data_IF_392230685221
#
_entry.id   IF_392230685221
#
_cell.length_a   1.000
_cell.length_b   1.000
_cell.length_c   1.000
_cell.angle_alpha   90.00
_cell.angle_beta   90.00
_cell.angle_gamma   90.00
#
_symmetry.space_group_name_H-M   'P 1'
#
loop_
_entity.id
_entity.type
_entity.pdbx_description
1 polymer ?
#
# COMPACT_ATOMS: atom_id res chain seq x y z
N UNK A 1 16.09 -6.49 -46.12
CA UNK A 1 15.46 -6.52 -45.86
C UNK A 1 14.09 -7.28 -45.09
N UNK A 2 14.73 -8.52 -45.03
CA UNK A 2 14.30 -9.76 -43.84
C UNK A 2 14.24 -9.09 -42.38
N UNK A 3 15.60 -8.65 -41.60
CA UNK A 3 16.17 -8.31 -40.59
C UNK A 3 15.37 -7.11 -40.13
N UNK A 4 14.66 -6.19 -41.46
CA UNK A 4 14.27 -5.02 -40.37
C UNK A 4 12.56 -5.03 -40.59
N UNK A 5 12.01 -6.36 -41.11
CA UNK A 5 10.49 -6.98 -40.92
C UNK A 5 10.66 -7.42 -39.55
N UNK A 6 11.63 -8.23 -38.87
CA UNK A 6 11.71 -9.17 -37.94
C UNK A 6 12.03 -8.03 -36.19
N UNK A 7 12.41 -7.49 -36.61
CA UNK A 7 12.71 -5.76 -35.89
C UNK A 7 11.54 -5.56 -35.35
N UNK A 8 10.87 -4.71 -36.29
CA UNK A 8 9.89 -3.76 -36.59
C UNK A 8 9.07 -4.33 -35.62
N UNK A 9 8.41 -6.33 -35.72
CA UNK A 9 7.40 -7.01 -35.63
C UNK A 9 8.01 -7.59 -34.00
N UNK A 10 9.07 -7.03 -33.38
CA UNK A 10 9.78 -7.29 -31.94
C UNK A 10 9.19 -6.72 -31.60
N UNK A 11 9.29 -5.46 -32.09
CA UNK A 11 9.31 -4.24 -30.85
C UNK A 11 7.38 -4.13 -30.75
N UNK A 12 7.33 -3.91 -32.15
CA UNK A 12 5.40 -4.01 -31.70
C UNK A 12 4.61 -5.34 -30.82
N UNK A 13 5.35 -6.30 -30.68
CA UNK A 13 4.89 -7.23 -29.56
C UNK A 13 5.23 -6.95 -28.07
N UNK A 14 6.41 -6.59 -27.95
CA UNK A 14 7.15 -6.08 -26.59
C UNK A 14 6.44 -5.00 -26.65
N UNK A 15 5.90 -3.95 -26.72
CA UNK A 15 5.25 -2.82 -26.90
C UNK A 15 3.44 -3.31 -26.66
N UNK A 16 2.89 -4.00 -27.02
CA UNK A 16 1.53 -4.63 -27.01
C UNK A 16 1.43 -5.89 -25.56
N UNK A 17 1.97 -6.16 -25.28
CA UNK A 17 2.64 -6.82 -24.22
C UNK A 17 2.34 -6.15 -23.22
N UNK A 18 3.11 -5.40 -22.95
CA UNK A 18 3.15 -4.31 -22.20
C UNK A 18 2.03 -3.46 -21.71
N UNK A 19 1.37 -3.07 -22.89
CA UNK A 19 0.10 -2.83 -22.40
C UNK A 19 -0.60 -3.38 -22.02
N UNK A 20 -0.81 -4.36 -22.40
CA UNK A 20 -1.80 -5.78 -21.89
C UNK A 20 -1.38 -5.87 -20.35
N UNK A 21 -0.35 -5.55 -20.08
CA UNK A 21 -0.18 -6.23 -18.79
C UNK A 21 -0.28 -4.66 -17.65
N UNK A 22 -0.24 -3.60 -18.05
CA UNK A 22 -0.94 -2.37 -17.64
C UNK A 22 -2.67 -2.32 -17.59
N UNK A 23 -2.70 -2.64 -18.21
CA UNK A 23 -4.57 -2.70 -18.57
C UNK A 23 -5.07 -3.87 -17.68
N UNK A 24 -4.93 -5.00 -17.56
CA UNK A 24 -4.61 -5.82 -16.48
C UNK A 24 -4.70 -5.25 -15.26
N UNK A 25 -3.26 -5.15 -15.16
CA UNK A 25 -3.27 -4.22 -13.21
C UNK A 25 -4.46 -3.05 -13.08
N UNK A 26 -4.60 -2.56 -14.01
CA UNK A 26 -5.78 -1.22 -14.08
C UNK A 26 -7.23 -2.13 -13.44
N UNK A 27 -7.19 -2.87 -14.32
CA UNK A 27 -8.87 -3.45 -14.28
C UNK A 27 -8.71 -4.32 -12.95
N UNK A 28 -8.07 -5.00 -12.80
CA UNK A 28 -7.87 -5.80 -11.02
C UNK A 28 -7.98 -5.21 -10.04
N UNK A 29 -6.89 -3.77 -10.23
CA UNK A 29 -7.36 -2.55 -9.14
C UNK A 29 -9.09 -2.35 -8.70
N UNK A 30 -9.48 -1.61 -9.70
CA UNK A 30 -10.83 -1.95 -10.20
C UNK A 30 -11.68 -2.38 -9.58
N UNK A 31 -11.44 -3.79 -9.99
CA UNK A 31 -12.30 -4.88 -9.76
C UNK A 31 -12.10 -4.77 -8.09
N UNK A 32 -10.60 -4.90 -7.55
CA UNK A 32 -10.83 -5.39 -6.43
C UNK A 32 -11.26 -3.73 -4.91
N UNK A 33 -11.58 -2.98 -5.71
CA UNK A 33 -11.51 -1.49 -4.84
C UNK A 33 -13.44 -1.63 -4.60
N UNK A 34 -13.92 -1.82 -6.11
CA UNK A 34 -15.18 -1.94 -6.22
C UNK A 34 -16.31 -2.99 -5.81
N UNK A 35 -15.23 -4.34 -5.36
CA UNK A 35 -15.89 -5.31 -4.88
C UNK A 35 -15.85 -5.23 -2.92
N UNK A 36 -15.02 -4.31 -2.52
CA UNK A 36 -14.85 -3.80 -1.17
C UNK A 36 -15.59 -2.74 -1.11
N UNK A 37 -15.20 -1.75 -1.72
CA UNK A 37 -16.02 -0.12 -1.40
C UNK A 37 -17.91 -0.67 -1.91
N UNK A 38 -18.30 -1.21 -2.75
CA UNK A 38 -19.75 -1.13 -3.25
C UNK A 38 -19.81 -2.39 -3.06
N UNK A 39 -19.80 -3.34 -3.38
CA UNK A 39 -20.39 -4.96 -3.23
C UNK A 39 -20.33 -4.90 -1.30
N UNK A 40 -19.77 -5.12 -0.65
CA UNK A 40 -18.85 -5.22 0.77
C UNK A 40 -19.51 -3.65 1.09
N UNK A 41 -18.95 -2.68 0.87
CA UNK A 41 -19.58 -1.06 1.46
C UNK A 41 -18.91 -1.04 2.79
N UNK A 42 -19.42 -0.22 3.34
CA UNK A 42 -19.07 0.21 4.69
C UNK A 42 -18.57 -1.36 5.44
N UNK A 43 -17.31 -1.02 5.80
CA UNK A 43 -16.62 -2.30 6.33
C UNK A 43 -16.37 -1.90 8.20
N UNK A 44 -16.70 -0.91 8.49
CA UNK A 44 -17.29 -0.52 9.51
C UNK A 44 -16.45 -1.81 10.78
N UNK A 45 -16.03 -1.53 12.13
CA UNK A 45 -16.16 -2.15 13.42
C UNK A 45 -16.86 -2.64 14.02
N UNK A 46 -18.53 -1.83 13.87
CA UNK A 46 -19.55 -2.12 14.39
C UNK A 46 -20.70 -2.86 13.69
N UNK A 47 -20.11 -3.81 12.25
CA UNK A 47 -20.44 -4.87 11.01
C UNK A 47 -19.51 -5.69 10.83
N UNK A 48 -19.36 -6.34 12.11
CA UNK A 48 -18.18 -7.30 12.08
C UNK A 48 -18.93 -8.32 10.91
N UNK A 49 -19.79 -8.61 10.11
CA UNK A 49 -20.25 -9.37 9.24
C UNK A 49 -19.84 -8.90 8.15
N UNK A 50 -19.76 -7.54 7.82
CA UNK A 50 -19.02 -6.61 6.51
C UNK A 50 -17.75 -6.97 6.35
N UNK A 51 -17.10 -6.31 7.73
CA UNK A 51 -15.73 -6.94 7.82
C UNK A 51 -14.93 -8.06 7.77
N UNK A 52 -15.96 -9.15 8.51
CA UNK A 52 -15.70 -10.49 8.21
C UNK A 52 -15.36 -10.85 6.43
N UNK A 53 -16.69 -10.35 5.46
CA UNK A 53 -16.66 -10.59 3.95
C UNK A 53 -15.44 -10.05 3.57
N UNK A 54 -14.68 -8.61 4.16
CA UNK A 54 -13.63 -8.59 3.66
C UNK A 54 -12.51 -9.34 3.96
N UNK A 55 -12.08 -9.75 4.88
CA UNK A 55 -11.62 -10.29 5.28
C UNK A 55 -11.02 -11.58 4.38
N UNK A 56 -12.45 -12.02 4.73
CA UNK A 56 -12.21 -13.68 4.09
C UNK A 56 -12.16 -13.48 2.35
N UNK A 57 -12.57 -12.43 1.49
CA UNK A 57 -12.13 -11.75 0.09
C UNK A 57 -10.90 -11.73 -0.42
N UNK A 58 -10.28 -11.49 0.98
CA UNK A 58 -8.46 -11.00 0.96
C UNK A 58 -7.66 -12.10 0.96
N UNK A 59 -8.51 -13.06 2.04
CA UNK A 59 -7.97 -14.00 2.00
C UNK A 59 -8.02 -15.06 1.20
N UNK A 60 -8.72 -15.28 0.28
CA UNK A 60 -8.76 -16.23 -1.04
C UNK A 60 -8.61 -15.37 -1.85
N UNK A 61 -7.86 -14.27 -2.12
CA UNK A 61 -7.56 -13.53 -3.12
C UNK A 61 -6.21 -13.72 -3.08
N UNK A 62 -5.69 -14.00 -2.06
CA UNK A 62 -4.44 -14.24 -1.27
C UNK A 62 -3.92 -15.80 -1.39
N UNK A 63 -4.72 -16.60 -1.41
CA UNK A 63 -4.37 -18.22 -1.64
C UNK A 63 -4.67 -18.20 -3.08
N UNK A 64 -5.28 -17.39 -4.07
CA UNK A 64 -5.56 -17.75 -5.39
C UNK A 64 -4.47 -17.56 -6.34
N UNK A 65 -3.32 -16.06 -5.34
CA UNK A 65 -1.83 -16.12 -5.90
C UNK A 65 -0.99 -17.13 -5.90
N UNK A 66 -1.71 -17.91 -5.00
CA UNK A 66 -0.74 -19.30 -4.55
C UNK A 66 0.19 -18.56 -3.08
N UNK A 67 0.22 -17.83 -2.55
CA UNK A 67 0.74 -17.34 -1.26
C UNK A 67 0.47 -18.35 -0.10
N UNK A 68 1.18 -18.44 0.97
CA UNK A 68 1.39 -19.03 2.11
C UNK A 68 0.69 -17.88 3.06
N UNK A 69 -0.69 -18.15 3.42
CA UNK A 69 -1.69 -17.46 4.01
C UNK A 69 -2.07 -17.71 5.34
N UNK A 70 -1.49 -16.68 6.23
CA UNK A 70 -1.78 -16.88 7.65
C UNK A 70 -2.87 -15.57 8.17
N UNK A 71 -3.95 -16.38 8.95
CA UNK A 71 -4.88 -15.33 9.66
C UNK A 71 -5.07 -15.07 10.62
N UNK A 72 -4.56 -14.06 11.24
CA UNK A 72 -3.90 -13.87 12.89
C UNK A 72 -5.27 -13.19 13.12
N UNK A 73 -5.92 -14.16 13.87
CA UNK A 73 -6.92 -13.77 14.85
C UNK A 73 -6.34 -12.66 16.34
N UNK A 74 -7.34 -11.87 16.58
CA UNK A 74 -7.38 -10.93 18.30
C UNK A 74 -8.58 -10.56 18.32
N UNK A 75 -8.54 -10.35 19.87
CA UNK A 75 -9.91 -10.10 20.10
C UNK A 75 -10.17 -8.61 20.68
N UNK A 76 -11.12 -7.79 20.52
CA UNK A 76 -10.93 -6.65 21.17
C UNK A 76 -12.80 -6.24 21.24
N UNK A 77 -13.19 -6.25 22.92
CA UNK A 77 -14.32 -5.69 23.43
C UNK A 77 -15.16 -6.61 22.83
N UNK A 78 -14.65 -8.18 23.05
CA UNK A 78 -15.49 -9.74 23.08
C UNK A 78 -15.69 -9.64 21.33
N UNK A 79 -15.25 -8.93 20.58
CA UNK A 79 -15.82 -9.04 19.19
C UNK A 79 -13.77 -9.78 18.69
N UNK A 80 -14.25 -11.15 17.65
CA UNK A 80 -13.16 -11.43 17.09
C UNK A 80 -12.67 -11.03 15.61
N UNK A 81 -11.56 -10.17 15.48
CA UNK A 81 -10.82 -9.51 14.45
C UNK A 81 -9.67 -10.56 13.58
N UNK A 82 -9.66 -10.08 12.14
CA UNK A 82 -7.88 -10.55 11.38
C UNK A 82 -7.81 -9.66 10.98
N UNK A 83 -6.13 -9.98 11.12
CA UNK A 83 -5.20 -9.80 10.40
C UNK A 83 -5.12 -10.71 9.19
N UNK A 84 -5.03 -10.29 7.56
CA UNK A 84 -4.55 -11.43 6.95
C UNK A 84 -3.38 -11.57 6.43
N UNK A 85 -2.37 -12.41 6.42
CA UNK A 85 -0.82 -12.26 6.10
C UNK A 85 -0.67 -13.50 4.64
N UNK A 86 -0.46 -12.53 3.70
CA UNK A 86 0.21 -13.32 2.51
C UNK A 86 1.89 -13.21 2.57
N UNK A 87 2.47 -14.18 2.50
CA UNK A 87 4.02 -14.57 2.68
C UNK A 87 4.21 -15.26 1.32
N UNK A 88 4.98 -14.33 0.55
CA UNK A 88 5.85 -14.75 -0.98
C UNK A 88 7.53 -14.63 -0.54
N UNK A 89 7.88 -16.06 -0.57
CA UNK A 89 9.42 -16.47 -0.12
C UNK A 89 9.99 -15.98 -0.93
N UNK A 90 11.57 -15.08 -0.26
CA UNK A 90 12.45 -14.72 -1.54
C UNK A 90 13.21 -16.00 -2.05
N UNK A 91 13.95 -15.34 -3.26
CA UNK A 91 14.89 -16.70 -3.85
C UNK A 91 15.99 -17.11 -3.44
N UNK A 92 16.68 -16.25 -2.78
CA UNK A 92 18.20 -16.05 -2.53
C UNK A 92 17.89 -15.58 -0.83
N UNK A 93 17.47 -14.35 -0.29
CA UNK A 93 18.00 -13.57 0.83
C UNK A 93 16.81 -13.72 1.60
N UNK A 94 16.25 -15.27 1.75
CA UNK A 94 14.75 -15.02 2.09
C UNK A 94 14.50 -14.99 3.71
N UNK A 95 15.44 -14.63 4.53
CA UNK A 95 15.52 -14.09 6.18
C UNK A 95 15.42 -12.68 6.37
N UNK A 96 15.69 -11.87 5.08
CA UNK A 96 15.56 -10.50 5.07
C UNK A 96 13.64 -10.19 4.54
N UNK A 97 13.32 -9.63 5.42
CA UNK A 97 11.90 -9.30 4.92
C UNK A 97 11.33 -7.74 4.98
N UNK A 98 10.43 -7.77 3.85
CA UNK A 98 9.62 -6.66 3.88
C UNK A 98 8.49 -6.85 3.86
N UNK A 99 8.18 -6.20 4.85
CA UNK A 99 6.11 -5.64 5.21
C UNK A 99 5.50 -4.94 4.27
N UNK A 100 4.23 -5.13 3.97
CA UNK A 100 3.65 -4.40 3.13
C UNK A 100 2.21 -4.03 3.26
N UNK A 101 1.93 -2.93 4.10
CA UNK A 101 0.12 -3.54 4.43
C UNK A 101 -0.62 -2.79 4.22
N UNK A 102 -2.04 -2.40 4.27
CA UNK A 102 -2.89 -1.97 4.22
C UNK A 102 -4.21 -2.11 5.16
N UNK A 103 -4.94 -1.15 5.79
CA UNK A 103 -5.78 -1.63 6.76
C UNK A 103 -7.25 -1.62 5.61
N UNK A 104 -8.09 -2.64 6.12
CA UNK A 104 -9.17 -2.44 5.11
C UNK A 104 -10.58 -2.44 5.99
N UNK A 105 -10.41 -2.16 7.25
CA UNK A 105 -11.97 -1.81 8.01
C UNK A 105 -11.93 -0.06 7.41
N UNK A 106 -13.17 0.60 7.77
CA UNK A 106 -13.65 1.78 7.03
C UNK A 106 -13.98 2.65 8.42
N UNK A 107 -14.03 3.79 8.40
CA UNK A 107 -15.03 5.09 9.58
C UNK A 107 -16.63 4.11 8.64
N UNK A 108 -17.70 4.57 9.85
CA UNK A 108 -18.64 4.20 9.99
C UNK A 108 -19.81 5.31 8.43
N UNK A 109 -20.09 5.03 7.76
CA UNK A 109 -20.80 5.34 7.03
C UNK A 109 -20.23 5.45 5.54
N UNK A 110 -18.90 5.35 5.29
CA UNK A 110 -17.96 5.03 4.13
C UNK A 110 -18.34 4.40 3.52
N UNK A 111 -17.88 4.26 2.03
CA UNK A 111 -17.88 2.91 1.61
C UNK A 111 -16.01 2.87 1.12
N UNK A 112 -15.70 3.79 1.50
CA UNK A 112 -13.83 3.41 2.06
C UNK A 112 -13.31 3.15 0.43
N UNK A 113 -13.56 3.84 -0.64
CA UNK A 113 -12.95 3.27 -2.11
C UNK A 113 -11.49 3.58 -2.05
N UNK A 114 -10.82 4.73 -1.84
CA UNK A 114 -9.79 5.55 -1.70
C UNK A 114 -9.10 5.08 -0.56
N UNK A 115 -9.90 4.99 0.80
CA UNK A 115 -9.91 5.02 2.41
C UNK A 115 -10.15 4.18 2.75
N UNK A 116 -10.16 2.58 3.06
CA UNK A 116 -8.33 2.27 2.11
C UNK A 116 -8.98 1.03 1.28
N UNK A 117 -9.65 0.42 0.39
CA UNK A 117 -9.72 0.03 -0.88
C UNK A 117 -8.57 0.08 -1.44
N UNK A 118 -8.05 1.21 -1.74
CA UNK A 118 -6.94 1.51 -2.63
C UNK A 118 -5.97 0.57 -2.21
N UNK A 119 -5.11 1.03 -0.74
CA UNK A 119 -4.13 0.07 -0.61
C UNK A 119 -4.41 -1.29 -0.50
N UNK A 120 -5.64 -1.85 0.15
CA UNK A 120 -5.97 -3.04 -0.44
C UNK A 120 -6.04 -3.59 -1.37
N UNK A 121 -5.92 -3.13 -2.24
CA UNK A 121 -6.26 -3.56 -4.23
C UNK A 121 -4.95 -3.33 -4.37
N UNK A 122 -3.88 -2.50 -3.82
CA UNK A 122 -2.55 -2.44 -4.16
C UNK A 122 -1.73 -3.74 -3.30
N UNK A 123 -1.43 -3.73 -2.35
CA UNK A 123 -1.38 -5.40 -1.49
C UNK A 123 -1.33 -6.35 -2.48
N UNK A 124 -2.98 -6.65 -2.82
CA UNK A 124 -3.53 -7.59 -3.85
C UNK A 124 -2.85 -7.98 -4.88
N UNK A 125 -2.43 -6.93 -5.37
CA UNK A 125 -1.64 -6.80 -6.72
C UNK A 125 -0.20 -7.33 -6.64
N UNK A 126 0.72 -6.79 -5.53
CA UNK A 126 1.81 -6.86 -5.43
C UNK A 126 2.29 -8.08 -5.04
N UNK A 127 1.37 -8.68 -4.25
CA UNK A 127 1.10 -10.49 -3.90
C UNK A 127 1.46 -10.94 -5.50
N UNK A 128 -0.30 -10.63 -6.16
CA UNK A 128 -0.18 -11.45 -7.67
C UNK A 128 1.48 -11.14 -8.33
N UNK A 129 1.36 -10.26 -8.37
CA UNK A 129 2.97 -9.91 -8.99
C UNK A 129 3.95 -10.70 -8.20
N UNK A 130 4.82 -10.55 -7.40
CA UNK A 130 5.04 -11.03 -5.96
C UNK A 130 5.31 -12.91 -6.33
N UNK A 131 4.37 -13.37 -6.63
CA UNK A 131 4.21 -14.61 -6.61
C UNK A 131 4.20 -15.03 -7.97
N UNK A 132 3.82 -14.26 -9.20
CA UNK A 132 4.35 -14.63 -10.69
C UNK A 132 6.00 -14.47 -10.53
N UNK A 133 6.39 -13.58 -10.24
CA UNK A 133 8.07 -13.49 -10.02
C UNK A 133 8.56 -13.24 -8.50
N UNK A 134 8.77 -14.04 -8.15
CA UNK A 134 9.23 -14.40 -6.46
C UNK A 134 10.50 -13.12 -6.66
N UNK A 135 10.57 -11.96 -5.73
CA UNK A 135 11.53 -11.43 -4.94
C UNK A 135 13.19 -11.33 -4.44
N UNK A 136 14.44 -11.24 -4.81
CA UNK A 136 15.22 -12.09 -3.56
C UNK A 136 14.79 -12.10 -2.14
N UNK A 137 14.22 -11.27 -1.90
CA UNK A 137 13.89 -10.56 -0.25
C UNK A 137 12.31 -11.44 -0.22
N UNK A 138 11.80 -11.90 1.18
CA UNK A 138 10.73 -12.26 1.38
C UNK A 138 9.59 -11.47 1.62
N UNK A 139 8.55 -11.55 1.28
CA UNK A 139 7.83 -10.22 0.87
C UNK A 139 6.00 -10.78 1.80
N UNK A 140 6.14 -9.10 3.18
CA UNK A 140 4.90 -10.11 3.50
C UNK A 140 3.79 -9.28 3.47
N UNK A 141 2.73 -9.68 2.98
CA UNK A 141 1.35 -8.68 2.44
C UNK A 141 0.37 -9.05 3.20
N UNK A 142 0.03 -7.40 4.28
CA UNK A 142 -0.99 -7.79 5.35
C UNK A 142 -2.03 -6.72 5.29
N UNK A 143 -3.24 -7.45 5.29
CA UNK A 143 -4.16 -6.71 5.62
C UNK A 143 -4.34 -6.76 7.05
N UNK A 144 -4.64 -5.51 7.45
CA UNK A 144 -5.03 -5.25 8.80
C UNK A 144 -6.16 -4.63 9.21
N UNK A 145 -7.20 -4.92 10.57
CA UNK A 145 -8.18 -4.35 10.96
C UNK A 145 -7.82 -3.34 12.19
N UNK A 146 -8.84 -2.57 12.60
CA UNK A 146 -9.68 -1.72 13.65
C UNK A 146 -7.80 -0.55 13.05
N UNK A 147 -7.80 -0.43 11.80
CA UNK A 147 -7.08 1.08 11.85
C UNK A 147 -7.92 2.29 12.61
N UNK A 148 -9.27 2.32 11.83
CA UNK A 148 -9.91 3.29 12.03
C UNK A 148 -10.62 3.87 13.46
N UNK A 149 -10.93 4.93 13.78
CA UNK A 149 -11.30 5.48 14.86
C UNK A 149 -12.87 4.47 15.38
N UNK A 150 -13.17 3.81 16.73
CA UNK A 150 -12.17 4.53 18.11
C UNK A 150 -10.86 3.72 18.09
N UNK A 151 -10.59 3.39 17.36
CA UNK A 151 -9.24 1.90 17.78
C UNK A 151 -7.76 2.99 17.18
N UNK A 152 -8.26 3.80 16.40
CA UNK A 152 -7.06 4.05 15.86
C UNK A 152 -5.99 4.94 16.77
N UNK A 153 -4.70 4.50 16.57
CA UNK A 153 -3.72 4.94 18.03
C UNK A 153 -3.50 4.03 19.41
N UNK A 154 -4.80 3.07 19.32
CA UNK A 154 -4.81 2.26 20.12
C UNK A 154 -4.04 1.25 19.79
N UNK A 155 -3.78 0.32 20.87
CA UNK A 155 -2.93 -1.49 21.20
C UNK A 155 -4.20 -2.34 20.40
N UNK A 156 -5.29 -1.82 20.40
CA UNK A 156 -6.11 -2.63 19.50
C UNK A 156 -6.04 -2.49 18.02
N UNK A 157 -5.34 -1.59 17.37
CA UNK A 157 -5.29 -1.12 16.13
C UNK A 157 -4.23 -2.95 15.89
N UNK A 158 -4.71 -3.75 14.75
CA UNK A 158 -4.52 -4.64 13.80
C UNK A 158 -2.95 -4.92 13.32
N UNK A 159 -2.44 -3.39 12.85
CA UNK A 159 -1.45 -3.13 13.13
C UNK A 159 -0.15 -3.40 13.97
N UNK A 160 -1.19 -2.85 15.04
CA UNK A 160 0.45 -2.87 16.43
C UNK A 160 -0.26 -4.59 16.67
N UNK A 161 -1.11 -5.38 16.82
CA UNK A 161 -1.17 -6.57 17.53
C UNK A 161 -0.22 -7.16 16.38
N UNK A 162 -0.52 -6.94 15.20
CA UNK A 162 0.77 -8.00 13.99
C UNK A 162 2.43 -7.10 14.52
N UNK A 163 2.18 -6.37 14.76
CA UNK A 163 3.95 -5.48 14.99
C UNK A 163 4.52 -5.85 15.97
N UNK A 164 3.92 -6.52 17.54
CA UNK A 164 4.47 -6.26 18.22
C UNK A 164 4.14 -8.23 18.62
N UNK A 165 3.33 -8.77 17.66
CA UNK A 165 3.72 -10.21 17.70
C UNK A 165 4.81 -10.45 16.61
N UNK A 166 5.40 -9.86 15.63
CA UNK A 166 7.09 -9.52 15.31
C UNK A 166 7.78 -9.35 16.62
N UNK A 167 7.65 -8.80 16.99
CA UNK A 167 8.72 -8.64 18.28
C UNK A 167 8.64 -9.24 19.30
N UNK A 168 7.10 -9.98 19.38
CA UNK A 168 7.42 -11.20 20.48
C UNK A 168 8.06 -12.50 20.24
N UNK A 169 7.88 -12.77 19.01
CA UNK A 169 8.61 -13.79 17.64
C UNK A 169 10.38 -13.59 17.36
N UNK A 170 10.61 -12.13 17.86
CA UNK A 170 12.31 -11.83 17.29
C UNK A 170 12.30 -11.75 16.00
N UNK A 171 11.80 -11.69 15.09
CA UNK A 171 11.46 -11.60 13.69
C UNK A 171 12.12 -10.26 13.30
N UNK A 172 12.91 -10.25 12.99
CA UNK A 172 13.59 -9.03 11.89
C UNK A 172 12.96 -8.98 10.95
N UNK A 173 12.78 -7.37 10.15
CA UNK A 173 11.98 -6.97 8.51
C UNK A 173 12.89 -6.16 8.83
N UNK A 174 13.02 -5.40 7.43
CA UNK A 174 13.90 -4.42 6.69
C UNK A 174 13.06 -2.77 7.31
N UNK A 175 11.83 -3.31 6.99
CA UNK A 175 10.68 -2.62 7.05
C UNK A 175 9.50 -2.40 6.79
N UNK A 176 8.87 -1.58 7.34
CA UNK A 176 7.33 -1.80 6.62
C UNK A 176 6.55 -0.56 5.76
N UNK A 177 6.35 -1.01 4.87
CA UNK A 177 5.39 0.39 4.05
C UNK A 177 3.55 0.11 4.13
N UNK A 178 3.50 0.85 4.55
CA UNK A 178 1.67 0.93 4.57
C UNK A 178 1.32 1.77 3.12
N UNK A 179 0.20 1.36 2.90
CA UNK A 179 -0.05 1.93 1.29
C UNK A 179 -2.24 2.39 2.22
N UNK A 180 -1.43 3.91 2.26
CA UNK A 180 -2.91 4.35 2.50
C UNK A 180 -3.40 5.44 1.89
N UNK A 181 -4.64 5.32 1.62
CA UNK A 181 -5.56 5.83 0.21
C UNK A 181 -4.37 6.24 -0.79
N UNK A 182 -4.20 5.65 -1.82
CA UNK A 182 -3.06 6.13 -3.17
C UNK A 182 -4.13 6.03 -4.60
N UNK A 183 -5.54 6.16 -4.38
CA UNK A 183 -5.74 6.58 -5.75
C UNK A 183 -6.81 8.00 -6.14
N UNK A 184 -6.61 9.04 -5.23
CA UNK A 184 -6.96 9.83 -5.46
C UNK A 184 -6.13 11.06 -6.35
N UNK A 185 -6.46 11.73 -7.06
CA UNK A 185 -5.32 12.45 -8.52
C UNK A 185 -5.49 13.65 -8.50
N UNK A 186 -5.35 14.84 -8.63
CA UNK A 186 -5.51 15.74 -8.47
C UNK A 186 -4.52 16.62 -9.51
N UNK A 187 -4.75 17.06 -10.74
CA UNK A 187 -3.50 18.23 -11.67
C UNK A 187 -4.06 19.43 -11.94
N UNK A 188 -4.95 20.11 -11.15
CA UNK A 188 -5.38 21.30 -10.78
C UNK A 188 -4.44 22.00 -9.58
N UNK A 189 -4.47 23.47 -9.92
CA UNK A 189 -3.54 24.24 -9.62
C UNK A 189 -4.17 24.39 -8.12
N UNK A 190 -3.48 24.74 -6.51
CA UNK A 190 -3.84 24.78 -5.76
C UNK A 190 -5.22 23.68 -4.88
N UNK A 191 -5.15 22.72 -5.52
CA UNK A 191 -5.36 21.41 -5.01
C UNK A 191 -5.19 20.60 -3.62
N UNK A 192 -3.35 20.92 -3.60
CA UNK A 192 -2.75 20.26 -2.73
C UNK A 192 -2.66 20.92 -1.04
N UNK A 193 -2.68 20.66 -0.11
CA UNK A 193 -2.82 21.53 0.80
C UNK A 193 -1.96 20.93 1.70
N UNK A 194 -0.86 21.46 2.93
CA UNK A 194 -0.01 20.79 3.96
C UNK A 194 -0.32 21.10 5.32
N UNK A 195 0.20 20.49 6.17
CA UNK A 195 -0.43 21.14 7.21
C UNK A 195 0.43 22.75 7.79
N UNK A 196 1.44 22.71 7.33
CA UNK A 196 2.18 23.94 7.49
C UNK A 196 2.15 24.94 6.50
N UNK A 197 1.85 26.11 7.07
CA UNK A 197 1.66 26.94 5.53
C UNK A 197 3.23 26.77 4.63
N UNK A 198 4.11 27.00 5.37
CA UNK A 198 5.74 27.30 4.41
C UNK A 198 5.72 25.77 3.41
N UNK A 199 5.49 24.92 4.06
CA UNK A 199 5.57 23.61 2.95
C UNK A 199 5.25 24.04 1.70
N UNK A 200 4.15 24.58 1.35
CA UNK A 200 3.88 25.19 -0.28
C UNK A 200 4.91 25.54 -0.83
N UNK A 201 5.99 26.14 -0.37
CA UNK A 201 6.94 26.74 -1.15
C UNK A 201 8.23 25.62 -1.46
N UNK A 202 8.06 24.51 -0.96
CA UNK A 202 8.88 23.50 -1.21
C UNK A 202 8.35 21.66 -1.79
N UNK A 203 7.00 22.13 -1.57
CA UNK A 203 6.42 20.86 -2.26
C UNK A 203 5.31 21.53 -3.46
N UNK A 204 4.54 20.87 -4.04
CA UNK A 204 3.80 21.12 -5.55
C UNK A 204 2.67 21.40 -5.22
N UNK A 205 1.77 22.19 -5.95
CA UNK A 205 0.75 22.86 -5.54
C UNK A 205 -0.31 21.86 -5.84
N UNK A 206 -0.07 20.91 -6.82
CA UNK A 206 -1.17 19.93 -7.39
C UNK A 206 -0.95 18.65 -6.85
N UNK A 207 -2.30 18.13 -6.86
CA UNK A 207 -2.09 16.79 -6.22
C UNK A 207 -1.71 15.40 -7.55
N UNK A 208 -0.77 15.29 -7.61
CA UNK A 208 -0.82 14.35 -8.84
C UNK A 208 0.82 13.39 -8.67
N UNK A 209 1.17 13.78 -7.01
CA UNK A 209 2.24 12.82 -6.77
C UNK A 209 1.79 11.90 -5.47
N UNK A 210 2.07 11.02 -5.42
CA UNK A 210 2.21 10.23 -3.52
C UNK A 210 3.03 10.68 -3.16
N UNK A 211 3.14 10.73 -1.67
CA UNK A 211 4.35 11.29 -0.42
C UNK A 211 4.49 10.16 0.17
N UNK A 212 5.81 9.88 0.29
CA UNK A 212 6.82 8.80 1.44
C UNK A 212 6.43 9.28 2.54
N UNK A 213 6.09 9.61 3.41
CA UNK A 213 5.87 9.66 4.77
C UNK A 213 6.54 9.31 5.70
N UNK A 214 7.72 9.66 6.65
CA UNK A 214 8.15 8.94 7.40
C UNK A 214 8.66 9.02 8.35
N UNK A 215 9.16 9.04 9.84
CA UNK A 215 9.82 8.98 11.13
C UNK A 215 11.47 9.51 10.37
N UNK A 216 11.83 9.94 11.51
CA UNK A 216 13.15 10.72 11.44
C UNK A 216 14.50 8.86 10.87
N UNK A 217 13.86 8.18 12.19
CA UNK A 217 14.24 6.82 12.35
C UNK A 217 14.14 6.18 11.19
N UNK A 218 13.54 6.25 10.15
CA UNK A 218 13.28 5.31 9.00
C UNK A 218 13.44 6.11 7.55
N UNK A 219 14.21 6.94 7.61
CA UNK A 219 14.43 8.10 6.57
C UNK A 219 15.64 6.87 5.81
N UNK A 220 16.21 6.33 5.73
CA UNK A 220 17.11 5.37 5.32
C UNK A 220 16.62 4.27 4.79
N UNK A 221 15.66 3.74 5.31
CA UNK A 221 14.74 2.96 4.25
C UNK A 221 13.80 3.61 3.53
N UNK A 222 13.24 4.54 3.65
CA UNK A 222 12.37 5.14 3.19
C UNK A 222 13.03 5.45 1.48
N UNK A 223 14.16 6.28 2.01
CA UNK A 223 15.23 7.00 0.62
C UNK A 223 15.31 6.00 -0.23
N UNK A 224 15.81 4.90 0.29
CA UNK A 224 16.21 3.98 -0.62
C UNK A 224 15.17 2.80 -1.25
N UNK A 225 13.94 2.80 -0.98
CA UNK A 225 12.66 2.72 -1.61
C UNK A 225 12.14 4.04 -2.57
N UNK A 226 12.28 5.19 -2.61
CA UNK A 226 12.05 6.43 -3.20
C UNK A 226 12.78 5.90 -4.77
N UNK A 227 14.37 6.61 -4.34
CA UNK A 227 15.14 6.43 -5.39
C UNK A 227 15.27 5.14 -6.25
N UNK A 228 15.15 3.80 -5.86
CA UNK A 228 14.58 3.39 -6.78
C UNK A 228 13.24 3.08 -7.47
N UNK A 229 12.16 3.32 -6.73
CA UNK A 229 10.80 3.81 -7.66
C UNK A 229 10.94 5.02 -8.62
N UNK A 230 11.82 5.84 -8.52
CA UNK A 230 11.65 7.53 -8.98
C UNK A 230 13.22 6.88 -10.53
N UNK A 231 13.61 6.00 -10.50
CA UNK A 231 14.48 5.01 -11.58
C UNK A 231 13.29 4.20 -12.48
N UNK A 232 12.27 3.86 -11.81
CA UNK A 232 11.82 2.72 -12.24
C UNK A 232 10.08 3.23 -12.81
N UNK A 233 9.95 4.68 -12.23
CA UNK A 233 8.32 4.95 -12.74
C UNK A 233 8.26 6.47 -13.11
N UNK A 234 7.73 7.08 -13.51
CA UNK A 234 7.45 8.54 -14.11
C UNK A 234 7.08 8.81 -13.32
N UNK A 235 5.87 8.48 -12.76
CA UNK A 235 4.92 9.15 -11.52
C UNK A 235 5.46 9.66 -10.24
N UNK A 236 5.36 11.31 -10.33
CA UNK A 236 5.62 12.20 -9.47
C UNK A 236 5.77 11.86 -8.04
N UNK A 237 6.84 11.57 -7.16
CA UNK A 237 6.63 11.37 -6.20
C UNK A 237 7.75 12.33 -5.27
N UNK A 238 7.27 12.29 -3.38
CA UNK A 238 7.82 13.59 -2.96
C UNK A 238 7.11 13.00 -1.66
N UNK A 239 8.51 13.44 -0.45
CA UNK A 239 9.12 12.82 0.75
C UNK A 239 9.15 13.50 2.22
N UNK A 240 8.65 13.06 2.93
CA UNK A 240 9.08 13.77 4.08
C UNK A 240 9.01 12.68 5.06
N UNK A 241 10.37 13.21 5.95
CA UNK A 241 10.81 12.15 7.39
C UNK A 241 11.24 13.13 8.25
N UNK A 242 10.21 13.08 9.00
CA UNK A 242 10.04 14.25 10.25
C UNK A 242 9.31 13.63 11.41
N UNK A 243 9.37 14.57 12.41
CA UNK A 243 8.95 13.76 14.21
C UNK A 243 7.22 14.05 14.17
N UNK A 244 6.38 13.06 14.88
CA UNK A 244 5.51 12.91 14.72
C UNK A 244 4.45 14.21 15.18
N UNK A 245 5.14 14.93 15.89
CA UNK A 245 4.36 16.41 15.72
C UNK A 245 3.81 17.29 14.77
N UNK A 246 4.48 16.76 13.52
CA UNK A 246 3.59 17.54 12.39
C UNK A 246 2.45 16.48 12.05
N UNK A 247 1.16 17.39 11.90
CA UNK A 247 0.01 16.45 11.78
C UNK A 247 -0.05 15.57 10.53
N UNK A 248 -0.18 14.61 10.15
CA UNK A 248 -0.81 13.39 9.32
C UNK A 248 1.10 12.61 9.08
N UNK A 249 1.52 12.82 9.64
CA UNK A 249 2.95 12.05 9.93
C UNK A 249 2.90 10.66 10.50
N UNK A 250 2.33 10.21 11.39
CA UNK A 250 1.77 9.31 12.20
C UNK A 250 0.78 8.48 11.78
N UNK A 251 -0.62 9.07 10.70
CA UNK A 251 -1.62 8.72 10.75
C UNK A 251 -1.63 7.35 9.81
N UNK A 252 -1.22 6.36 10.02
CA UNK A 252 -2.04 5.20 9.27
C UNK A 252 -0.97 3.96 10.73
N UNK A 253 -1.18 2.76 9.89
CA UNK A 253 -0.45 1.41 9.98
C UNK A 253 1.38 1.57 10.68
N UNK A 254 1.98 2.17 9.67
CA UNK A 254 3.35 2.56 9.77
C UNK A 254 3.60 2.84 11.36
N UNK A 255 2.47 3.55 11.97
CA UNK A 255 2.99 4.18 13.00
C UNK A 255 2.93 3.20 14.42
N UNK A 256 2.45 1.91 13.99
CA UNK A 256 2.45 1.01 15.33
C UNK A 256 3.87 0.19 14.80
N UNK A 257 4.19 0.10 13.72
CA UNK A 257 5.21 -0.43 13.81
C UNK A 257 6.98 0.71 14.23
N UNK A 258 6.92 1.60 14.16
CA UNK A 258 7.52 3.29 14.94
C UNK A 258 7.58 2.40 16.58
N UNK A 259 6.40 2.10 16.88
CA UNK A 259 6.07 2.02 18.38
C UNK A 259 6.59 0.37 18.69
N UNK A 260 6.83 -0.23 17.73
CA UNK A 260 7.66 -1.80 17.98
C UNK A 260 9.16 -1.98 18.15
N UNK A 261 9.40 -0.44 17.55
CA UNK A 261 10.81 -0.66 17.01
C UNK A 261 11.46 -0.54 15.63
N UNK A 262 10.36 -0.73 14.79
CA UNK A 262 10.68 -1.46 13.57
C UNK A 262 10.80 0.47 12.36
N UNK A 263 11.68 -0.03 11.32
CA UNK A 263 11.61 1.04 10.33
C UNK A 263 10.55 0.68 9.45
N UNK A 264 9.35 2.21 9.32
CA UNK A 264 8.11 2.10 8.62
C UNK A 264 8.07 3.33 7.79
N UNK A 265 7.13 3.81 6.92
CA UNK A 265 6.88 4.64 6.30
C UNK A 265 5.30 4.54 5.62
N UNK A 266 4.82 5.48 5.45
CA UNK A 266 3.47 5.41 4.57
C UNK A 266 3.70 6.09 3.13
N UNK A 267 3.11 5.42 2.23
CA UNK A 267 3.23 5.85 0.62
C UNK A 267 1.69 6.17 0.46
N UNK A 268 1.27 7.86 0.38
CA UNK A 268 0.17 8.00 0.43
C UNK A 268 -0.64 9.53 -0.30
N UNK A 269 -1.38 9.64 -1.11
CA UNK A 269 -1.87 10.51 -1.87
C UNK A 269 -1.95 11.74 -0.97
N UNK A 270 -1.91 11.19 0.38
CA UNK A 270 -1.96 12.78 1.48
C UNK A 270 -3.38 13.08 1.45
N UNK A 271 -4.50 11.56 1.38
CA UNK A 271 -5.85 12.24 2.16
C UNK A 271 -6.29 13.58 2.29
N UNK A 272 -6.68 14.06 3.61
CA UNK A 272 -7.28 15.17 3.77
C UNK A 272 -6.56 16.15 3.16
N UNK A 273 -5.69 16.02 2.98
CA UNK A 273 -4.83 17.47 2.80
C UNK A 273 -5.06 17.40 0.87
N UNK A 274 -5.83 16.54 0.53
CA UNK A 274 -5.75 16.68 -0.95
C UNK A 274 -7.78 15.75 -1.53
N UNK A 275 -7.59 14.93 -0.85
CA UNK A 275 -9.02 14.36 -1.45
C UNK A 275 -10.17 14.72 -0.05
N UNK A 276 -11.54 15.69 -1.03
CA UNK A 276 -12.57 16.06 -0.49
C UNK A 276 -13.32 15.12 -0.03
N UNK A 277 -13.09 13.86 0.13
CA UNK A 277 -14.33 12.67 -0.07
C UNK A 277 -13.70 11.70 1.08
N UNK A 278 -12.26 12.15 1.66
CA UNK A 278 -12.00 11.65 2.80
C UNK A 278 -12.73 11.84 3.77
N UNK A 279 -13.25 10.09 4.69
CA UNK A 279 -14.01 9.96 5.73
C UNK A 279 -15.49 10.41 5.36
N UNK A 280 -15.74 10.16 3.99
CA UNK A 280 -17.22 10.50 3.71
C UNK A 280 -18.09 9.64 2.58
N UNK A 281 -19.22 9.66 2.84
CA UNK A 281 -20.21 8.76 2.07
C UNK A 281 -19.81 8.73 0.54
N UNK A 282 -19.11 9.62 -0.28
CA UNK A 282 -18.67 10.23 -1.17
C UNK A 282 -17.39 9.73 -1.68
N UNK A 283 -16.77 9.07 -1.01
CA UNK A 283 -15.74 8.39 -1.07
C UNK A 283 -15.96 7.04 -2.03
N UNK A 284 -16.00 7.14 -2.75
CA UNK A 284 -16.14 5.59 -4.06
C UNK A 284 -15.57 5.64 -4.99
N UNK A 285 -15.91 4.13 -5.55
CA UNK A 285 -14.53 3.81 -6.75
C UNK A 285 -14.61 4.54 -7.85
N UNK A 286 -15.27 5.28 -8.37
CA UNK A 286 -15.28 6.44 -9.57
C UNK A 286 -14.76 7.54 -9.32
N UNK A 287 -13.95 7.64 -8.46
CA UNK A 287 -13.01 9.30 -8.02
C UNK A 287 -11.91 8.54 -8.14
N UNK A 288 -11.37 7.17 -8.00
CA UNK A 288 -10.08 7.10 -8.37
C UNK A 288 -9.32 7.20 -9.59
N UNK A 289 -8.56 7.29 -9.97
CA UNK A 289 -7.01 7.04 -11.06
C UNK A 289 -6.40 5.79 -11.42
N UNK A 290 -7.06 4.83 -11.80
CA UNK A 290 -6.89 3.47 -12.23
C UNK A 290 -5.44 3.44 -12.43
N UNK A 291 -5.35 4.28 -13.55
CA UNK A 291 -4.05 4.47 -14.54
C UNK A 291 -2.89 4.93 -13.80
N UNK A 292 -2.93 5.71 -12.90
CA UNK A 292 -2.08 6.35 -11.88
C UNK A 292 -1.52 5.36 -10.64
N UNK A 293 -2.77 4.62 -10.75
CA UNK A 293 -2.49 3.58 -9.21
C UNK A 293 -1.36 2.49 -9.90
N UNK A 294 -2.21 2.05 -11.12
CA UNK A 294 -1.38 0.64 -12.10
C UNK A 294 0.48 1.34 -12.06
N UNK A 295 0.22 2.42 -12.48
CA UNK A 295 1.87 2.86 -12.76
C UNK A 295 2.48 2.81 -11.22
N UNK A 296 1.80 3.43 -10.33
CA UNK A 296 2.69 3.34 -8.66
C UNK A 296 2.89 1.80 -8.76
N UNK A 297 1.82 1.02 -9.00
CA UNK A 297 2.03 -0.63 -8.36
C UNK A 297 2.86 -1.26 -8.96
N UNK A 298 3.00 -1.33 -10.64
CA UNK A 298 4.35 -1.65 -10.80
C UNK A 298 5.81 -0.85 -10.67
N UNK A 299 5.54 0.19 -10.61
CA UNK A 299 6.51 1.20 -10.16
C UNK A 299 7.21 0.83 -8.65
N UNK A 300 6.31 0.32 -7.80
CA UNK A 300 6.95 -0.40 -6.42
C UNK A 300 7.49 -1.49 -6.57
N UNK A 301 6.59 -2.37 -7.27
CA UNK A 301 7.38 -3.78 -7.51
C UNK A 301 8.88 -3.26 -7.83
N UNK A 302 8.89 -2.98 -8.76
CA UNK A 302 10.17 -2.70 -9.54
C UNK A 302 11.31 -2.14 -8.65
N UNK A 303 10.69 -1.04 -8.05
CA UNK A 303 11.76 -0.55 -6.74
C UNK A 303 12.21 -1.91 -5.98
N UNK A 304 10.87 -2.87 -5.51
CA UNK A 304 11.31 -3.77 -4.71
C UNK A 304 12.10 -4.73 -4.81
N UNK A 305 12.55 -4.74 -6.60
CA UNK A 305 13.78 -5.70 -7.47
C UNK A 305 14.51 -5.38 -7.33
N UNK A 306 14.82 -3.79 -7.65
CA UNK A 306 16.34 -3.23 -7.49
C UNK A 306 16.47 -3.63 -6.02
N UNK A 307 16.13 -2.97 -5.26
CA UNK A 307 15.96 -2.84 -3.73
C UNK A 307 17.13 -4.02 -3.19
N UNK A 308 15.85 -5.38 -3.36
CA UNK A 308 16.35 -7.00 -2.67
C UNK A 308 17.63 -7.23 -3.66
N UNK A 309 17.86 -7.11 -5.15
CA UNK A 309 18.68 -7.36 -5.98
C UNK A 309 20.12 -6.37 -5.50
N UNK A 310 20.25 -5.69 -5.07
CA UNK A 310 21.51 -4.69 -4.90
C UNK A 310 22.57 -5.64 -3.30
N UNK A 311 22.82 -6.08 -4.32
CA UNK A 311 24.42 -7.04 -3.30
C UNK A 311 24.86 -5.87 -2.75
N UNK A 312 25.05 -6.04 -1.22
CA UNK A 312 26.13 -5.68 -0.69
C UNK A 312 27.58 -5.59 -1.34
N UNK A 313 28.00 -4.98 -2.13
CA UNK A 313 29.34 -4.49 -3.02
C UNK A 313 30.27 -5.24 -1.60
N UNK A 314 31.16 -6.06 -1.84
CA UNK A 314 32.23 -6.73 -0.89
C UNK A 314 32.90 -5.31 -0.51
#
# INVERSE_FOLDING_TARGET
MCFLKALILTLFVAVYVNASAMDILETNLKSHIVFLSETIGDRNYLDTEKLNKAADYIEEKFRSYKCDVKKQSFTVENKTYYNIEAEVKGTSDKDKIIVIGAHYDTIAGTPGADDNASGVAGILELARLASEKPLPYTIRLVAFALEEPPFFRTKNMGSYVYAESLKREGTKIEGMISLEMIGYFCDKDGCQYYPLPFFKWFFPKKGNFLSFVGDIGSRKFTMKIKEAFQKSSSLPVESINTISLVPGIDFSDHMSFWKSGYHAFMITDTAFYRNPHYHAGSDTAEKLDYKKMAEFIKGLYSALETVTEERKSP
#
